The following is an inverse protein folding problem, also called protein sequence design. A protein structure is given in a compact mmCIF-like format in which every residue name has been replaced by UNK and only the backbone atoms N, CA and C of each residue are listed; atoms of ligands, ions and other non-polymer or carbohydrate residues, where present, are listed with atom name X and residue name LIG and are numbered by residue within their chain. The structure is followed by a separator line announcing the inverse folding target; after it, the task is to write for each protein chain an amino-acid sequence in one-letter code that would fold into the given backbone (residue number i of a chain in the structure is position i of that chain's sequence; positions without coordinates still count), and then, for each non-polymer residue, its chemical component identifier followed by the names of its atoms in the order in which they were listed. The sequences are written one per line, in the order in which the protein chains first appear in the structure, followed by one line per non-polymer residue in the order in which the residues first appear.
data_IF_882333783931
#
_entry.id   IF_882333783931
#
_cell.length_a   1.000
_cell.length_b   1.000
_cell.length_c   1.000
_cell.angle_alpha   90.00
_cell.angle_beta   90.00
_cell.angle_gamma   90.00
#
_symmetry.space_group_name_H-M   'P 1'
#
loop_
_entity.id
_entity.type
_entity.pdbx_description
1 polymer ?
#
# COMPACT_ATOMS: atom_id res chain seq x y z
N UNK A 1 -21.28 -22.51 17.00
CA UNK A 1 -20.77 -21.42 16.55
C UNK A 1 -19.37 -21.45 16.22
N UNK A 2 -18.78 -21.04 15.43
CA UNK A 2 -17.22 -21.15 15.23
C UNK A 2 -16.81 -19.96 14.21
N UNK A 3 -16.53 -19.01 15.27
CA UNK A 3 -15.99 -17.57 14.65
C UNK A 3 -14.54 -18.14 13.85
N UNK A 4 -14.31 -17.63 12.88
CA UNK A 4 -14.65 -15.73 12.39
C UNK A 4 -13.78 -15.71 11.02
N UNK A 5 -14.05 -15.25 9.73
CA UNK A 5 -13.79 -14.86 8.63
C UNK A 5 -12.56 -15.11 8.25
N UNK A 6 -13.04 -16.55 7.24
CA UNK A 6 -11.61 -16.71 6.16
C UNK A 6 -12.46 -15.82 5.03
N UNK A 7 -11.32 -15.07 4.55
CA UNK A 7 -11.30 -14.37 2.99
C UNK A 7 -10.43 -13.60 3.17
N UNK A 8 -9.29 -13.60 1.62
CA UNK A 8 -7.69 -12.58 1.20
C UNK A 8 -8.61 -11.67 0.78
N UNK A 9 -9.49 -11.03 1.60
CA UNK A 9 -10.11 -9.98 0.21
C UNK A 9 -11.74 -10.63 -0.86
N UNK A 10 -13.05 -10.36 -0.61
CA UNK A 10 -13.27 -10.74 -1.24
C UNK A 10 -13.63 -12.32 -2.19
N UNK A 11 -14.79 -13.19 -1.51
CA UNK A 11 -15.38 -14.30 -2.26
C UNK A 11 -14.42 -15.74 -1.87
N UNK A 12 -13.19 -16.24 -1.92
CA UNK A 12 -12.82 -17.18 -1.80
C UNK A 12 -11.93 -17.66 -0.92
N UNK A 13 -11.87 -18.69 -0.50
CA UNK A 13 -11.58 -19.98 0.70
C UNK A 13 -10.63 -20.30 0.06
N UNK A 14 -9.15 -19.54 0.64
CA UNK A 14 -7.98 -19.85 0.42
C UNK A 14 -7.40 -21.40 1.32
N UNK A 15 -6.70 -22.32 0.61
CA UNK A 15 -5.72 -23.41 1.53
C UNK A 15 -4.72 -22.07 2.20
N UNK A 16 -4.37 -22.73 3.85
CA UNK A 16 -3.48 -22.28 4.50
C UNK A 16 -1.03 -22.23 4.02
N UNK A 17 -1.64 -22.62 3.32
CA UNK A 17 0.03 -22.40 1.94
C UNK A 17 -0.38 -21.38 0.94
N UNK A 18 -1.43 -20.96 0.33
CA UNK A 18 -2.06 -20.29 -0.90
C UNK A 18 -2.31 -18.95 0.08
N UNK A 19 -2.70 -18.58 1.23
CA UNK A 19 -2.82 -17.48 2.15
C UNK A 19 -1.63 -17.05 2.56
N UNK A 20 -0.52 -17.97 3.28
CA UNK A 20 1.17 -17.80 2.82
C UNK A 20 1.84 -17.21 2.01
N UNK A 21 1.81 -17.16 1.37
CA UNK A 21 1.93 -17.30 -0.38
C UNK A 21 1.74 -16.10 -0.76
N UNK A 22 0.45 -15.77 -0.43
CA UNK A 22 -0.57 -14.55 -0.73
C UNK A 22 -0.14 -13.31 0.13
N UNK A 23 -0.29 -13.78 1.02
CA UNK A 23 0.39 -12.92 2.16
C UNK A 23 1.75 -12.08 2.26
N UNK A 24 3.24 -13.22 1.76
CA UNK A 24 4.24 -12.54 1.32
C UNK A 24 4.48 -11.95 0.69
N UNK A 25 3.77 -12.64 -0.93
CA UNK A 25 3.57 -11.87 -2.07
C UNK A 25 2.83 -10.27 -1.79
N UNK A 26 1.82 -10.06 -1.42
CA UNK A 26 1.59 -8.46 -0.17
C UNK A 26 2.50 -7.68 0.38
N UNK A 27 3.24 -8.52 1.35
CA UNK A 27 4.54 -7.85 1.95
C UNK A 27 5.17 -7.21 1.11
N UNK A 28 5.52 -7.84 -0.02
CA UNK A 28 6.83 -7.60 -0.76
C UNK A 28 6.40 -6.54 -1.92
N UNK A 29 4.90 -6.59 -2.58
CA UNK A 29 4.85 -5.21 -3.52
C UNK A 29 4.97 -4.06 -2.20
N UNK A 30 4.31 -4.06 -1.24
CA UNK A 30 3.84 -2.93 0.28
C UNK A 30 5.35 -2.43 0.38
N UNK A 31 6.48 -3.47 0.42
CA UNK A 31 8.00 -2.94 0.60
C UNK A 31 8.41 -2.27 -0.62
N UNK A 32 8.51 -2.79 -1.57
CA UNK A 32 9.15 -2.15 -2.66
C UNK A 32 8.43 -0.99 -3.25
N UNK A 33 7.16 -0.74 -2.88
CA UNK A 33 6.25 0.66 -2.89
C UNK A 33 6.69 1.50 -1.81
N UNK A 34 6.64 1.41 -0.82
CA UNK A 34 7.38 2.09 0.35
C UNK A 34 9.05 2.53 -0.35
N UNK A 35 9.94 1.47 -0.48
CA UNK A 35 11.01 1.80 -1.19
C UNK A 35 11.07 2.68 -2.53
N UNK A 36 10.11 2.34 -3.22
CA UNK A 36 10.16 3.15 -4.70
C UNK A 36 9.52 5.31 -4.21
N UNK A 37 8.72 5.57 -3.13
CA UNK A 37 8.47 6.35 -2.96
C UNK A 37 9.69 7.41 -2.07
N UNK A 38 10.76 6.21 -1.02
CA UNK A 38 11.50 7.16 -0.84
C UNK A 38 13.11 7.38 -1.86
N UNK A 39 12.85 6.58 -3.26
CA UNK A 39 14.33 6.36 -4.30
C UNK A 39 13.20 8.13 -4.73
N UNK A 40 11.75 8.03 -5.03
CA UNK A 40 11.59 9.42 -5.08
C UNK A 40 11.72 10.86 -4.52
N UNK A 41 11.60 10.52 -2.77
CA UNK A 41 12.00 11.22 -2.47
C UNK A 41 13.47 12.21 -2.27
N UNK A 42 14.41 10.78 -2.69
CA UNK A 42 15.66 11.16 -2.78
C UNK A 42 16.19 12.00 -3.89
N UNK A 43 15.59 11.25 -4.56
CA UNK A 43 15.78 11.87 -6.58
C UNK A 43 15.31 13.59 -6.20
N UNK A 44 13.87 13.81 -5.67
CA UNK A 44 13.90 14.84 -5.89
C UNK A 44 14.54 15.78 -4.83
N UNK A 45 15.29 15.47 -3.59
CA UNK A 45 16.10 16.57 -3.33
C UNK A 45 17.79 16.53 -3.67
N UNK A 46 18.01 15.47 -4.36
CA UNK A 46 19.41 15.49 -5.17
C UNK A 46 18.91 17.15 -6.15
N UNK A 47 17.98 17.00 -6.81
CA UNK A 47 17.71 18.08 -7.68
C UNK A 47 17.50 19.01 -7.24
N UNK A 48 17.36 19.28 -6.31
CA UNK A 48 16.92 21.08 -5.12
C UNK A 48 17.53 20.98 -4.74
N UNK A 49 18.95 20.46 -4.74
CA UNK A 49 20.24 20.92 -3.42
C UNK A 49 21.24 21.94 -4.75
N UNK A 50 21.21 21.67 -5.64
CA UNK A 50 21.65 22.85 -6.76
C UNK A 50 20.94 24.03 -7.66
N UNK A 51 19.50 23.55 -7.42
CA UNK A 51 18.22 24.69 -7.75
C UNK A 51 18.11 26.05 -6.97
N UNK A 52 18.17 27.28 -6.94
CA UNK A 52 18.16 28.80 -6.57
C UNK A 52 16.60 28.63 -6.16
N UNK A 53 15.64 27.55 -7.61
CA UNK A 53 14.24 27.79 -7.16
C UNK A 53 13.85 26.29 -7.02
N UNK A 54 13.16 25.82 -5.80
CA UNK A 54 12.93 24.60 -5.31
C UNK A 54 11.56 24.19 -6.20
N UNK A 55 12.01 23.31 -7.20
CA UNK A 55 10.50 22.82 -7.69
C UNK A 55 10.25 21.69 -6.92
N UNK A 56 8.88 21.42 -6.96
CA UNK A 56 8.58 20.37 -6.34
C UNK A 56 8.15 19.20 -7.46
N UNK A 57 9.34 19.04 -8.20
CA UNK A 57 8.89 18.27 -8.90
C UNK A 57 7.98 16.95 -9.07
N UNK A 58 7.87 16.52 -8.16
CA UNK A 58 6.79 15.33 -7.56
C UNK A 58 5.68 15.77 -6.84
N UNK A 59 6.00 16.82 -6.53
CA UNK A 59 4.42 17.49 -5.54
C UNK A 59 3.05 17.16 -5.64
N UNK A 60 2.58 17.02 -7.36
CA UNK A 60 1.34 16.83 -7.19
C UNK A 60 0.98 15.82 -8.18
N UNK A 61 1.54 15.40 -8.88
CA UNK A 61 1.68 13.99 -9.96
C UNK A 61 1.65 12.80 -9.90
N UNK A 62 2.43 12.43 -8.48
CA UNK A 62 2.28 11.18 -8.22
C UNK A 62 1.78 10.34 -7.21
N UNK A 63 0.88 9.91 -7.13
CA UNK A 63 -0.04 8.74 -7.06
C UNK A 63 0.40 8.05 -7.46
N UNK A 64 1.51 7.30 -7.33
CA UNK A 64 2.17 5.97 -8.70
C UNK A 64 1.69 4.80 -8.42
N UNK A 65 0.55 4.59 -8.92
CA UNK A 65 -0.41 3.27 -8.75
C UNK A 65 0.96 1.89 -8.47
N UNK A 66 2.19 2.20 -7.57
CA UNK A 66 2.63 0.81 -7.77
C UNK A 66 2.08 -0.36 -6.78
N UNK A 67 0.91 -0.30 -6.51
CA UNK A 67 -0.12 -1.23 -5.51
C UNK A 67 -1.05 -1.68 -6.30
N UNK A 68 -1.49 -1.48 -7.87
CA UNK A 68 -2.72 -1.79 -8.04
C UNK A 68 -2.85 -3.07 -8.15
N UNK A 69 -1.87 -4.03 -8.80
CA UNK A 69 -1.22 -5.39 -8.63
C UNK A 69 -1.87 -6.21 -6.85
N UNK A 70 -1.31 -5.14 -6.17
CA UNK A 70 -2.21 -5.75 -4.37
C UNK A 70 -4.02 -5.83 -4.71
N UNK A 71 -4.33 -5.00 -5.38
CA UNK A 71 -5.77 -4.94 -5.41
C UNK A 71 -6.25 -6.12 -6.32
N UNK A 72 -5.79 -6.31 -7.24
CA UNK A 72 -5.79 -7.84 -8.43
C UNK A 72 -5.57 -8.82 -7.35
N UNK A 73 -4.40 -9.15 -6.96
CA UNK A 73 -4.30 -10.23 -5.96
C UNK A 73 -5.73 -10.78 -4.57
N UNK A 74 -5.68 -9.15 -4.18
CA UNK A 74 -6.98 -8.76 -3.16
C UNK A 74 -8.40 -9.22 -3.52
N UNK A 75 -8.39 -9.09 -4.66
CA UNK A 75 -10.23 -9.45 -5.24
C UNK A 75 -10.51 -8.38 -4.98
N UNK A 76 -9.47 -6.87 -4.79
CA UNK A 76 -10.47 -5.63 -4.38
C UNK A 76 -10.94 -4.57 -6.01
N UNK A 77 -12.04 -5.26 -6.40
CA UNK A 77 -12.24 -4.78 -7.77
C UNK A 77 -12.70 -3.36 -7.64
N UNK A 78 -13.57 -2.39 -6.16
CA UNK A 78 -14.33 -1.32 -6.67
C UNK A 78 -13.23 -0.33 -6.14
N UNK A 79 -13.19 0.65 -7.62
CA UNK A 79 -12.31 1.61 -7.65
C UNK A 79 -12.45 3.02 -6.66
N UNK A 80 -13.65 3.02 -5.45
CA UNK A 80 -13.73 3.87 -4.39
C UNK A 80 -13.07 3.34 -3.27
N UNK A 81 -12.64 1.95 -3.07
CA UNK A 81 -12.39 1.19 -2.43
C UNK A 81 -10.77 1.24 -2.67
N UNK A 82 -10.43 1.18 -4.16
CA UNK A 82 -8.94 1.34 -4.06
C UNK A 82 -8.13 2.40 -3.87
N UNK A 83 -9.17 3.54 -4.16
CA UNK A 83 -8.62 4.79 -4.43
C UNK A 83 -8.14 5.12 -2.84
N UNK A 84 -9.02 5.09 -1.47
CA UNK A 84 -9.21 4.74 -0.49
C UNK A 84 -7.71 4.26 0.47
N UNK A 85 -7.86 2.99 -0.67
CA UNK A 85 -6.22 2.21 -0.04
C UNK A 85 -5.28 3.07 -0.59
N UNK A 86 -4.95 3.22 -1.49
CA UNK A 86 -4.06 3.74 -2.24
C UNK A 86 -3.78 5.17 -1.69
N UNK A 87 -4.60 6.08 -1.57
CA UNK A 87 -4.72 7.30 -0.17
C UNK A 87 -3.82 6.85 1.39
N UNK A 88 -4.14 5.75 1.68
CA UNK A 88 -3.48 5.03 3.14
C UNK A 88 -2.00 5.07 2.90
N UNK A 89 -1.75 3.74 1.71
CA UNK A 89 -0.54 3.63 1.61
C UNK A 89 0.02 4.66 1.08
N UNK A 90 0.00 5.70 0.36
CA UNK A 90 0.32 6.92 0.14
C UNK A 90 0.92 7.89 1.67
N UNK A 91 0.09 7.96 1.92
CA UNK A 91 0.13 8.73 3.38
C UNK A 91 1.09 8.44 4.58
N UNK A 92 1.40 6.99 4.72
CA UNK A 92 1.55 6.45 5.26
C UNK A 92 3.34 6.15 5.06
N UNK A 93 3.52 5.94 3.63
CA UNK A 93 5.13 5.98 3.10
C UNK A 93 5.25 7.29 2.87
N UNK A 94 4.83 8.65 2.76
CA UNK A 94 5.24 9.35 2.82
C UNK A 94 5.54 9.88 4.87
N UNK A 95 4.84 10.37 5.33
CA UNK A 95 5.35 10.29 6.67
C UNK A 95 5.91 9.50 7.15
N UNK A 96 6.45 8.59 6.78
CA UNK A 96 7.70 7.52 7.21
C UNK A 96 8.88 7.50 6.66
N UNK A 97 9.01 8.32 5.57
CA UNK A 97 10.47 8.28 4.92
C UNK A 97 11.27 8.26 5.86
N UNK A 98 12.76 7.63 5.12
CA UNK A 98 13.46 7.02 6.02
C UNK A 98 13.42 6.25 6.97
N UNK A 99 12.22 5.47 7.27
CA UNK A 99 12.35 4.98 8.54
C UNK A 99 12.48 3.17 8.14
N UNK A 100 12.25 2.30 8.79
CA UNK A 100 12.95 0.70 8.50
C UNK A 100 11.43 0.46 7.15
N UNK A 101 12.05 -0.33 6.24
CA UNK A 101 11.10 -0.43 4.71
C UNK A 101 9.87 -1.79 5.64
N UNK A 102 10.30 -2.92 6.19
CA UNK A 102 9.37 -3.48 6.23
C UNK A 102 8.09 -3.27 7.53
N UNK A 103 8.86 -2.59 8.57
CA UNK A 103 7.75 -1.70 9.76
C UNK A 103 6.87 -1.38 8.59
N UNK A 104 7.16 -0.17 7.59
CA UNK A 104 6.38 0.81 6.92
C UNK A 104 5.52 -0.28 6.33
N UNK A 105 5.80 -0.83 5.74
CA UNK A 105 4.97 -2.02 4.83
C UNK A 105 4.38 -2.46 5.47
N UNK A 106 4.32 -3.35 6.84
CA UNK A 106 3.41 -3.99 7.71
C UNK A 106 2.64 -3.09 8.30
N UNK A 107 2.98 -1.66 8.74
CA UNK A 107 2.11 -0.88 9.22
C UNK A 107 0.84 -0.66 7.67
N UNK A 108 1.63 -0.32 6.93
CA UNK A 108 0.30 -0.09 5.73
C UNK A 108 -0.44 -1.36 5.49
N UNK A 109 -0.01 -1.86 5.43
CA UNK A 109 -0.90 -4.08 5.67
C UNK A 109 -2.04 -3.69 6.64
N UNK A 110 -1.52 -3.60 7.57
CA UNK A 110 -2.64 -3.73 9.08
C UNK A 110 -3.57 -2.84 8.95
N UNK A 111 -3.20 -1.55 8.49
CA UNK A 111 -4.08 -0.30 8.38
C UNK A 111 -5.10 -0.90 7.19
N UNK A 112 -4.76 -1.06 6.00
CA UNK A 112 -5.40 -2.05 4.84
C UNK A 112 -6.43 -3.24 5.48
N UNK A 113 -5.95 -3.77 6.48
CA UNK A 113 -6.94 -4.83 7.22
C UNK A 113 -7.80 -4.33 7.85
N UNK A 114 -7.81 -3.24 9.12
CA UNK A 114 -8.90 -2.22 9.47
C UNK A 114 -9.71 -1.79 8.56
N UNK A 115 -9.25 -1.37 7.60
CA UNK A 115 -10.41 -0.51 6.39
C UNK A 115 -10.81 -1.25 5.36
N UNK A 116 -10.44 -2.27 5.36
CA UNK A 116 -11.24 -3.15 4.44
C UNK A 116 -12.18 -4.08 5.37
N UNK A 117 -12.24 -4.20 6.82
CA UNK A 117 -12.94 -4.65 7.76
C UNK A 117 -14.32 -3.45 7.27
N UNK A 118 -14.31 -2.46 7.55
CA UNK A 118 -15.52 -1.43 7.41
C UNK A 118 -15.76 -1.34 6.05
N UNK A 119 -14.92 -1.18 5.50
CA UNK A 119 -15.37 -1.06 3.64
C UNK A 119 -16.32 -2.43 3.37
N UNK A 120 -16.21 -3.24 4.46
CA UNK A 120 -16.82 -4.77 3.96
C UNK A 120 -18.25 -4.89 4.78
N UNK A 121 -18.23 -3.66 5.57
CA UNK A 121 -19.63 -3.41 6.79
C UNK A 121 -20.59 -2.35 5.88
N UNK A 122 -20.29 -1.54 4.60
CA UNK A 122 -20.89 -0.68 3.44
C UNK A 122 -21.15 -1.37 2.37
N UNK A 123 -20.51 -2.67 2.71
CA UNK A 123 -21.86 -4.10 1.18
C UNK A 123 -22.80 -4.49 1.81
#
# INVERSE_FOLDING_TARGET
MKNTRKTVFYSKEYSDPELKHRNDMAMSILEDYVLMIDVCNWVNKLINTSNAHKDAFWSFENKINGIQILFHIGGIERLDHQEILEDIAYTIAVNTIGGNKSERALKIKDTFLNKLSSLRADL
#
